data_IF_101355374727
#
_entry.id   IF_101355374727
#
_cell.length_a   1.000
_cell.length_b   1.000
_cell.length_c   1.000
_cell.angle_alpha   90.00
_cell.angle_beta   90.00
_cell.angle_gamma   90.00
#
_symmetry.space_group_name_H-M   'P 1'
#
loop_
_entity.id
_entity.type
_entity.pdbx_description
1 polymer ?
#
# COMPACT_ATOMS: atom_id res chain seq x y z
N UNK A 1 6.49 3.77 2.98
CA UNK A 1 7.17 4.79 3.72
C UNK A 1 6.73 4.76 4.74
N UNK A 2 5.66 4.86 5.73
CA UNK A 2 5.09 4.09 7.01
C UNK A 2 5.57 3.18 7.43
N UNK A 3 5.66 1.69 6.35
CA UNK A 3 5.82 0.51 6.83
C UNK A 3 7.35 0.83 7.16
N UNK A 4 7.95 1.37 6.86
CA UNK A 4 9.93 1.53 6.64
C UNK A 4 10.29 2.64 7.73
N UNK A 5 9.53 3.49 8.08
CA UNK A 5 10.06 4.47 8.82
C UNK A 5 9.25 4.36 10.27
N UNK A 6 7.93 3.62 10.46
CA UNK A 6 7.08 3.49 11.62
C UNK A 6 7.18 1.98 11.62
N UNK A 7 7.82 0.69 11.09
CA UNK A 7 7.42 -0.62 11.44
C UNK A 7 8.98 -0.73 11.59
N UNK A 8 9.54 -0.07 10.54
CA UNK A 8 11.61 -0.49 11.21
C UNK A 8 11.51 -1.68 9.67
N UNK A 9 10.79 -1.86 8.60
CA UNK A 9 10.42 -2.83 7.45
C UNK A 9 11.57 -2.43 6.64
N UNK A 10 11.98 -3.53 5.84
CA UNK A 10 13.16 -3.23 4.70
C UNK A 10 11.84 -2.65 3.43
N UNK A 11 12.72 -2.02 2.46
CA UNK A 11 12.58 -1.43 1.47
C UNK A 11 10.98 -2.73 0.84
N UNK A 12 11.88 -3.99 0.75
CA UNK A 12 11.03 -5.10 -0.19
C UNK A 12 9.61 -5.33 1.15
N UNK A 13 10.58 -5.27 1.62
CA UNK A 13 8.84 -5.76 3.12
C UNK A 13 7.74 -5.04 3.23
N UNK A 14 8.55 -3.76 3.35
CA UNK A 14 7.25 -2.48 3.37
C UNK A 14 6.42 -2.34 1.52
N UNK A 15 6.61 -2.76 0.69
CA UNK A 15 5.75 -2.99 -0.57
C UNK A 15 5.29 -4.28 -0.66
N UNK A 16 5.55 -5.57 0.26
CA UNK A 16 4.95 -6.62 0.07
C UNK A 16 3.69 -6.35 0.96
N UNK A 17 3.86 -5.57 2.70
CA UNK A 17 2.95 -5.36 2.97
C UNK A 17 1.55 -4.91 2.90
N UNK A 18 0.41 -5.77 2.81
CA UNK A 18 -1.06 -5.28 2.37
C UNK A 18 -1.72 -3.80 2.65
N UNK A 19 -1.78 -3.15 1.72
CA UNK A 19 -2.32 -1.59 1.75
C UNK A 19 -3.90 -1.34 1.97
N UNK A 20 -3.96 -0.52 1.55
CA UNK A 20 -5.14 0.03 2.05
C UNK A 20 -5.17 1.50 0.74
N UNK A 21 -6.59 1.63 0.59
CA UNK A 21 -7.08 2.91 -0.54
C UNK A 21 -7.92 3.47 -0.03
N UNK A 22 -8.38 4.85 0.27
CA UNK A 22 -9.20 5.53 0.24
C UNK A 22 -9.89 6.34 -1.48
N UNK A 23 -10.76 5.90 -1.38
CA UNK A 23 -11.75 6.10 -2.84
C UNK A 23 -13.08 7.07 -2.83
N UNK A 24 -13.50 7.65 -3.59
CA UNK A 24 -15.21 8.56 -3.10
C UNK A 24 -14.80 9.61 -2.51
N UNK A 25 -13.77 9.98 -1.62
CA UNK A 25 -13.26 11.37 -1.40
C UNK A 25 -12.93 12.47 -2.15
N UNK A 26 -13.59 14.00 -2.17
CA UNK A 26 -13.06 15.24 -3.13
C UNK A 26 -11.99 14.72 -3.59
N UNK A 27 -11.71 14.84 -5.57
CA UNK A 27 -10.23 14.55 -5.69
C UNK A 27 -9.77 15.79 -5.95
N UNK A 28 -8.73 16.30 -5.91
CA UNK A 28 -7.96 17.57 -6.37
C UNK A 28 -8.34 17.72 -8.13
N UNK A 29 -8.72 17.12 -8.51
CA UNK A 29 -8.52 16.80 -9.99
C UNK A 29 -10.46 17.16 -10.37
N UNK A 30 -11.26 17.77 -9.18
CA UNK A 30 -12.61 18.51 -9.03
C UNK A 30 -13.58 17.54 -9.35
N UNK A 31 -13.51 16.11 -9.24
CA UNK A 31 -14.27 15.36 -8.86
C UNK A 31 -14.63 15.32 -7.50
N UNK A 32 -16.67 15.55 -7.59
CA UNK A 32 -17.14 15.83 -5.75
C UNK A 32 -16.82 14.59 -5.17
N UNK A 33 -17.14 14.13 -3.92
CA UNK A 33 -17.29 13.28 -2.90
C UNK A 33 -18.22 12.58 -3.21
N UNK A 34 -18.46 11.31 -2.96
CA UNK A 34 -19.62 10.25 -2.95
C UNK A 34 -19.85 9.73 -1.48
N UNK A 35 -20.62 10.86 -0.85
CA UNK A 35 -20.79 10.73 0.75
C UNK A 35 -19.43 10.25 1.50
N UNK A 36 -19.18 10.16 2.21
CA UNK A 36 -17.73 9.62 2.94
C UNK A 36 -16.66 8.93 1.96
N UNK A 37 -16.82 7.92 1.15
CA UNK A 37 -15.94 7.13 0.18
C UNK A 37 -16.29 5.44 0.53
N UNK A 38 -14.61 5.07 0.12
CA UNK A 38 -14.76 3.83 0.46
C UNK A 38 -13.29 3.41 0.98
N UNK A 39 -13.24 2.69 1.89
CA UNK A 39 -12.20 2.23 1.82
C UNK A 39 -11.72 0.87 1.58
N UNK A 40 -11.15 0.28 -0.32
CA UNK A 40 -10.47 -0.30 -0.33
C UNK A 40 -9.21 -1.05 -0.07
N UNK A 41 -9.33 -2.78 0.14
CA UNK A 41 -8.35 -3.10 1.02
C UNK A 41 -7.87 -4.36 0.19
N UNK A 42 -6.66 -5.06 0.13
CA UNK A 42 -6.37 -5.65 -0.32
C UNK A 42 -5.73 -7.31 0.69
N UNK A 43 -6.22 -8.24 -0.22
CA UNK A 43 -6.48 -10.02 0.24
C UNK A 43 -5.87 -10.06 1.31
N UNK A 44 -4.70 -9.76 1.68
CA UNK A 44 -3.62 -9.96 2.82
C UNK A 44 -4.19 -9.53 3.76
N UNK A 45 -5.70 -8.72 4.12
CA UNK A 45 -6.16 -8.06 5.12
C UNK A 45 -7.56 -9.09 5.82
N UNK A 46 -7.06 -9.48 6.94
CA UNK A 46 -8.13 -10.63 7.34
C UNK A 46 -9.35 -10.17 7.30
N UNK A 47 -10.52 -10.93 7.04
CA UNK A 47 -11.79 -10.44 6.90
C UNK A 47 -12.75 -10.37 8.83
N UNK A 48 -11.84 -10.78 9.76
CA UNK A 48 -11.91 -9.91 10.74
C UNK A 48 -12.07 -8.56 11.14
N UNK A 49 -10.71 -8.10 10.65
CA UNK A 49 -10.46 -6.74 10.38
C UNK A 49 -11.44 -5.64 9.36
N UNK A 50 -11.90 -6.76 8.41
CA UNK A 50 -12.45 -5.35 7.30
C UNK A 50 -14.15 -5.51 8.15
N UNK A 51 -14.58 -6.44 8.82
CA UNK A 51 -16.16 -6.16 9.74
C UNK A 51 -15.83 -5.48 10.60
N UNK A 52 -14.44 -5.25 11.41
CA UNK A 52 -14.29 -4.44 12.43
C UNK A 52 -14.71 -2.94 11.69
N UNK A 53 -13.99 -2.78 10.56
CA UNK A 53 -14.19 -1.66 9.92
C UNK A 53 -15.34 -0.96 9.75
N UNK A 54 -16.44 -2.63 8.92
CA UNK A 54 -18.00 -1.84 8.62
C UNK A 54 -18.26 -1.51 10.09
N UNK A 55 -17.93 -2.34 10.90
CA UNK A 55 -18.64 -1.68 12.52
C UNK A 55 -18.52 -0.54 13.05
N UNK A 56 -17.68 -0.14 12.80
CA UNK A 56 -17.12 1.40 12.73
C UNK A 56 -17.44 2.62 11.87
N UNK A 57 -18.33 2.05 10.56
CA UNK A 57 -19.41 2.96 9.85
C UNK A 57 -18.41 2.85 8.43
N UNK A 58 -16.87 2.18 7.92
CA UNK A 58 -16.68 2.14 6.74
C UNK A 58 -17.52 1.59 5.82
N UNK A 59 -17.54 1.93 4.58
CA UNK A 59 -17.65 1.25 2.86
C UNK A 59 -16.43 0.50 2.64
N UNK A 60 -16.18 -0.83 3.20
CA UNK A 60 -15.41 -1.68 2.71
C UNK A 60 -15.61 -2.40 1.64
N UNK A 61 -14.28 -2.25 0.58
CA UNK A 61 -14.48 -2.84 -0.82
C UNK A 61 -13.04 -3.89 -0.75
N UNK A 62 -13.49 -5.38 -0.89
CA UNK A 62 -12.11 -6.12 -1.12
C UNK A 62 -11.86 -5.51 -2.84
N UNK A 63 -10.81 -5.59 -3.17
CA UNK A 63 -10.25 -5.24 -4.66
C UNK A 63 -8.44 -5.98 -4.68
N UNK A 64 -8.55 -6.10 -6.13
CA UNK A 64 -7.87 -6.97 -6.58
C UNK A 64 -6.43 -6.23 -7.19
N UNK A 65 -6.65 -4.55 -6.95
CA UNK A 65 -5.82 -3.84 -8.01
C UNK A 65 -5.92 -2.17 -7.81
N UNK A 66 -4.90 -1.86 -7.99
CA UNK A 66 -5.13 -0.35 -7.71
C UNK A 66 -4.38 0.44 -6.69
N UNK A 67 -3.38 -0.55 -6.10
CA UNK A 67 -2.77 0.35 -4.61
C UNK A 67 -1.53 1.10 -5.02
N UNK A 68 -0.81 0.75 -6.37
CA UNK A 68 0.05 0.90 -6.80
C UNK A 68 1.05 -0.18 -7.40
N UNK A 69 2.33 0.44 -8.63
CA UNK A 69 3.08 -0.14 -8.53
C UNK A 69 4.60 0.18 -8.39
N UNK A 70 4.99 0.16 -7.31
CA UNK A 70 6.31 1.00 -6.53
C UNK A 70 7.51 0.21 -7.38
N UNK A 71 8.48 0.48 -7.41
CA UNK A 71 9.86 0.50 -7.78
C UNK A 71 11.19 1.48 -6.74
N UNK A 72 11.90 0.61 -5.60
CA UNK A 72 12.52 1.24 -5.02
C UNK A 72 14.08 0.75 -5.26
N UNK A 73 14.51 1.63 -4.88
CA UNK A 73 16.47 1.56 -4.04
C UNK A 73 16.58 2.11 -2.87
N UNK A 74 17.12 1.53 -1.77
CA UNK A 74 17.24 1.90 -0.59
C UNK A 74 18.86 1.83 -0.49
N UNK A 75 19.48 3.64 -0.48
CA UNK A 75 20.83 3.56 -0.09
C UNK A 75 21.45 3.76 1.28
N UNK A 76 21.86 2.26 1.66
CA UNK A 76 22.72 2.32 2.70
C UNK A 76 23.85 2.79 2.86
N UNK A 77 24.18 3.82 3.54
CA UNK A 77 25.20 4.26 3.20
C UNK A 77 26.39 4.07 4.33
N UNK A 78 25.56 4.09 5.74
CA UNK A 78 26.53 2.89 6.78
C UNK A 78 27.28 1.57 6.47
N UNK A 79 26.42 1.12 5.84
CA UNK A 79 26.97 -0.30 5.19
C UNK A 79 27.61 -0.16 3.85
N UNK A 80 27.29 0.50 3.34
CA UNK A 80 27.98 0.96 2.09
C UNK A 80 27.00 -0.25 0.66
N UNK A 81 25.81 -0.43 0.73
CA UNK A 81 25.52 -1.10 -0.11
C UNK A 81 23.78 -0.68 -0.62
N UNK A 82 23.55 -1.35 -1.58
CA UNK A 82 21.90 -0.94 -2.19
C UNK A 82 21.05 -1.99 -2.55
N UNK A 83 19.87 -1.33 -1.47
CA UNK A 83 18.95 -2.80 -1.13
C UNK A 83 17.87 -2.50 -2.57
N UNK A 84 17.52 -2.95 -3.86
CA UNK A 84 16.52 -3.28 -4.56
C UNK A 84 14.87 -3.93 -4.06
N UNK A 85 14.09 -3.28 -4.54
CA UNK A 85 13.11 -3.79 -4.64
C UNK A 85 11.66 -3.64 -5.32
N UNK A 86 11.00 -4.63 -6.05
CA UNK A 86 9.52 -4.05 -7.34
C UNK A 86 8.46 -4.77 -6.08
N UNK A 87 7.48 -3.97 -6.79
CA UNK A 87 5.74 -4.41 -6.40
C UNK A 87 6.12 -5.73 -6.89
N UNK A 88 5.64 -6.85 -6.36
CA UNK A 88 5.31 -7.93 -6.52
C UNK A 88 3.66 -8.18 -7.36
N UNK A 89 3.15 -7.50 -7.42
CA UNK A 89 2.10 -7.18 -7.92
C UNK A 89 2.36 -6.55 -9.58
N UNK A 90 3.38 -6.31 -9.48
CA UNK A 90 3.59 -5.92 -11.15
C UNK A 90 4.95 -6.66 -12.02
N UNK A 91 5.17 -6.92 -13.26
CA UNK A 91 6.11 -7.68 -14.24
C UNK A 91 7.39 -6.86 -13.45
N UNK A 92 7.75 -5.91 -12.30
CA UNK A 92 9.17 -5.48 -12.75
C UNK A 92 10.12 -6.44 -11.86
N UNK A 93 10.96 -5.96 -11.94
CA UNK A 93 12.48 -6.73 -11.45
C UNK A 93 13.35 -5.53 -10.97
N UNK A 94 14.20 -6.03 -9.25
CA UNK A 94 15.27 -5.52 -8.81
C UNK A 94 16.44 -6.22 -9.56
N UNK A 95 17.82 -5.85 -9.85
CA UNK A 95 18.77 -6.29 -10.22
C UNK A 95 20.19 -5.93 -9.59
N UNK A 96 20.65 -5.81 -8.96
CA UNK A 96 21.94 -5.82 -8.43
C UNK A 96 23.36 -6.35 -8.58
N UNK A 97 24.66 -5.44 -8.43
CA UNK A 97 25.99 -5.81 -8.60
C UNK A 97 26.66 -5.91 -7.53
#
# INVERSE_FOLDING_TARGET
LVNMIDFGMNVQQAGDAARIRHLGSAQPTGKPADGSGYVHIESGISDDVAKELEKRGHRVVRSVGGFGGYQGILINHDAGVLHGATEPRKDGAAIGY
#
